data_IF_893577384883
#
_entry.id   IF_893577384883
#
_cell.length_a   1.000
_cell.length_b   1.000
_cell.length_c   1.000
_cell.angle_alpha   90.00
_cell.angle_beta   90.00
_cell.angle_gamma   90.00
#
_symmetry.space_group_name_H-M   'P 1'
#
loop_
_entity.id
_entity.type
_entity.pdbx_description
1 polymer ?
#
# COMPACT_ATOMS: atom_id res chain seq x y z
N UNK A 1 -33.24 38.62 13.72
CA UNK A 1 -32.75 39.00 13.15
C UNK A 1 -31.84 37.61 13.05
N UNK A 2 -32.73 36.40 12.47
CA UNK A 2 -32.55 35.20 12.16
C UNK A 2 -31.69 34.28 11.31
N UNK A 3 -30.68 34.22 11.58
CA UNK A 3 -30.22 33.48 11.02
C UNK A 3 -30.43 32.54 9.95
N UNK A 4 -30.27 32.44 8.95
CA UNK A 4 -30.85 31.16 7.74
C UNK A 4 -30.41 29.71 8.03
N UNK A 5 -30.43 29.06 9.14
CA UNK A 5 -30.63 27.88 9.19
C UNK A 5 -30.82 26.79 8.22
N UNK A 6 -31.29 27.34 7.22
CA UNK A 6 -31.41 26.66 5.72
C UNK A 6 -30.72 26.51 4.44
N UNK A 7 -29.38 26.70 4.83
CA UNK A 7 -27.76 26.62 4.29
C UNK A 7 -28.02 24.96 4.23
N UNK A 8 -28.61 24.27 3.69
CA UNK A 8 -27.75 22.46 3.51
C UNK A 8 -27.39 22.85 2.59
N UNK A 9 -26.17 23.18 2.46
CA UNK A 9 -25.13 22.79 1.78
C UNK A 9 -25.99 21.37 0.72
N UNK A 10 -25.80 21.21 -0.33
CA UNK A 10 -26.77 20.34 -1.66
C UNK A 10 -25.91 19.28 -0.55
N UNK A 11 -25.73 17.74 -0.20
CA UNK A 11 -25.17 16.64 0.15
C UNK A 11 -24.69 16.16 -1.31
N UNK A 12 -23.84 16.73 -1.63
CA UNK A 12 -22.74 16.18 -2.86
C UNK A 12 -23.27 14.95 -3.03
N UNK A 13 -23.79 14.13 -3.91
CA UNK A 13 -23.87 12.79 -4.27
C UNK A 13 -22.44 12.52 -3.83
N UNK A 14 -21.88 11.77 -2.33
CA UNK A 14 -20.28 12.12 -1.85
C UNK A 14 -20.22 10.67 -2.12
N UNK A 15 -19.84 10.41 -3.69
CA UNK A 15 -19.28 9.13 -4.02
C UNK A 15 -19.01 8.26 -2.89
N UNK A 16 -20.40 7.33 -2.92
CA UNK A 16 -20.16 6.15 -1.51
C UNK A 16 -19.05 5.82 -1.73
N UNK A 17 -17.92 5.81 -0.67
CA UNK A 17 -16.84 5.50 -0.45
C UNK A 17 -16.97 3.81 -0.90
N UNK A 18 -15.97 3.03 -1.60
CA UNK A 18 -16.21 1.80 -1.96
C UNK A 18 -16.16 1.02 -0.08
N UNK A 19 -17.16 -0.07 0.17
CA UNK A 19 -17.63 -0.69 1.20
C UNK A 19 -16.69 -0.93 2.23
N UNK A 20 -15.22 -0.52 1.91
CA UNK A 20 -14.14 -1.09 2.15
C UNK A 20 -13.04 0.13 2.31
N UNK A 21 -12.38 0.22 3.57
CA UNK A 21 -11.45 1.14 3.59
C UNK A 21 -10.14 0.68 3.13
N UNK A 22 -9.26 1.88 2.52
CA UNK A 22 -8.02 1.51 1.49
C UNK A 22 -7.15 0.84 2.89
N UNK A 23 -6.29 -0.30 2.27
CA UNK A 23 -5.42 -0.77 3.19
C UNK A 23 -4.69 0.75 3.60
N UNK A 24 -4.04 0.09 5.20
CA UNK A 24 -3.36 1.40 5.29
C UNK A 24 -1.88 1.32 5.61
N UNK A 25 -1.35 0.91 4.40
CA UNK A 25 -0.18 1.10 3.79
C UNK A 25 0.35 2.09 3.12
N UNK A 26 0.97 2.80 4.00
CA UNK A 26 1.17 4.11 3.05
C UNK A 26 2.65 4.02 2.32
N UNK A 27 2.01 3.27 1.20
CA UNK A 27 2.92 2.49 0.54
C UNK A 27 4.49 1.71 1.22
N UNK A 28 3.94 0.96 2.30
CA UNK A 28 5.26 0.71 2.90
C UNK A 28 5.34 -0.82 3.43
N UNK A 29 4.64 -1.60 2.44
CA UNK A 29 4.74 -2.96 2.55
C UNK A 29 6.58 -3.59 2.51
N UNK A 30 6.47 -4.69 3.92
CA UNK A 30 7.51 -5.11 3.81
C UNK A 30 8.20 -5.47 2.65
N UNK A 31 7.37 -6.41 1.57
CA UNK A 31 7.78 -7.52 0.54
C UNK A 31 8.41 -6.33 -0.82
N UNK A 32 7.38 -5.15 -0.40
CA UNK A 32 7.64 -3.96 -1.37
C UNK A 32 9.29 -3.22 -1.36
N UNK A 33 9.63 -3.08 -0.09
CA UNK A 33 10.87 -2.34 0.36
C UNK A 33 11.98 -3.26 0.30
N UNK A 34 11.57 -4.61 0.48
CA UNK A 34 13.01 -5.74 0.43
C UNK A 34 13.20 -5.55 -1.06
N UNK A 35 11.99 -5.72 -2.25
CA UNK A 35 12.79 -5.72 -3.60
C UNK A 35 13.09 -4.23 -4.33
N UNK A 36 12.84 -3.42 -3.87
CA UNK A 36 13.06 -2.09 -3.76
C UNK A 36 14.21 -1.85 -3.54
N UNK A 37 15.40 -2.36 -2.35
CA UNK A 37 16.30 -1.86 -1.90
C UNK A 37 17.26 -3.48 -2.86
N UNK A 38 16.71 -4.51 -2.53
CA UNK A 38 17.87 -5.75 -3.54
C UNK A 38 18.25 -5.51 -5.11
N UNK A 39 16.95 -5.05 -5.41
CA UNK A 39 17.08 -4.83 -7.24
C UNK A 39 17.64 -3.39 -7.56
N UNK A 40 17.25 -2.11 -6.45
CA UNK A 40 18.33 -1.33 -6.52
C UNK A 40 19.79 -1.34 -6.18
N UNK A 41 20.04 -2.35 -5.35
CA UNK A 41 21.74 -2.43 -5.01
C UNK A 41 22.49 -3.35 -6.50
N UNK A 42 21.52 -4.56 -6.78
CA UNK A 42 21.50 -5.15 -7.94
C UNK A 42 21.94 -4.43 -9.24
N UNK A 43 21.09 -3.02 -9.56
CA UNK A 43 21.56 -2.49 -10.61
C UNK A 43 22.26 -1.62 -10.34
N UNK A 44 23.04 -1.04 -9.36
CA UNK A 44 24.40 -0.45 -8.98
C UNK A 44 25.89 -1.56 -9.66
N UNK A 45 25.59 -2.89 -9.14
CA UNK A 45 25.97 -3.77 -9.75
C UNK A 45 26.38 -3.66 -10.89
N UNK A 46 25.06 -3.93 -11.19
CA UNK A 46 24.82 -3.92 -13.29
C UNK A 46 25.68 -2.90 -13.98
N UNK A 47 25.54 -1.31 -13.18
CA UNK A 47 26.25 -0.13 -13.79
C UNK A 47 27.78 -0.28 -13.66
N UNK A 48 28.38 -0.73 -12.29
CA UNK A 48 29.77 -0.82 -12.27
C UNK A 48 30.19 -1.68 -13.24
N UNK A 49 29.55 -2.89 -13.34
CA UNK A 49 30.36 -3.86 -14.51
C UNK A 49 30.12 -3.28 -16.15
N UNK A 50 29.04 -2.37 -15.97
CA UNK A 50 28.97 -2.12 -17.29
C UNK A 50 29.90 -1.40 -17.75
N UNK A 51 30.32 -0.03 -16.70
CA UNK A 51 31.10 0.21 -16.88
C UNK A 51 32.89 0.18 -17.10
N UNK A 52 33.04 -0.98 -16.31
CA UNK A 52 34.20 -1.76 -16.62
C UNK A 52 34.49 -2.93 -17.51
N UNK A 53 33.56 -2.93 -18.53
CA UNK A 53 33.25 -4.20 -19.51
C UNK A 53 33.46 -5.03 -18.84
N UNK A 54 33.05 -5.51 -17.87
CA UNK A 54 33.59 -7.05 -16.32
C UNK A 54 31.93 -7.83 -16.87
N UNK A 55 31.99 -8.66 -17.57
CA UNK A 55 30.57 -9.29 -17.63
C UNK A 55 30.23 -10.33 -16.26
N UNK A 56 31.44 -10.98 -15.55
CA UNK A 56 31.32 -11.35 -14.24
C UNK A 56 30.80 -10.39 -13.41
N UNK A 57 30.93 -8.92 -13.39
CA UNK A 57 30.07 -8.35 -11.81
C UNK A 57 28.81 -8.36 -12.95
N UNK A 58 28.08 -7.74 -14.09
CA UNK A 58 27.52 -7.97 -14.85
C UNK A 58 26.30 -9.09 -14.19
N UNK A 59 26.96 -10.03 -14.62
CA UNK A 59 25.98 -11.42 -14.17
C UNK A 59 25.63 -11.29 -12.58
N UNK A 60 27.02 -10.89 -11.80
CA UNK A 60 26.66 -11.08 -10.25
C UNK A 60 25.30 -10.00 -10.05
N UNK A 61 25.50 -9.16 -10.65
CA UNK A 61 24.54 -8.04 -10.52
C UNK A 61 22.95 -8.95 -10.77
N UNK A 62 22.98 -9.31 -12.16
CA UNK A 62 21.95 -9.57 -12.62
C UNK A 62 21.16 -11.15 -11.49
N UNK A 63 22.00 -11.99 -10.94
CA UNK A 63 22.03 -12.67 -10.27
C UNK A 63 21.31 -11.96 -8.81
N UNK A 64 21.41 -10.85 -8.24
CA UNK A 64 21.14 -10.19 -7.46
C UNK A 64 19.72 -9.95 -7.34
N UNK A 65 19.49 -9.13 -8.57
CA UNK A 65 17.93 -8.93 -8.86
C UNK A 65 17.04 -9.92 -8.79
N UNK A 66 17.81 -11.08 -9.19
CA UNK A 66 16.66 -12.25 -9.17
C UNK A 66 16.44 -12.98 -7.71
N UNK A 67 17.28 -12.81 -7.38
CA UNK A 67 17.51 -12.99 -5.47
C UNK A 67 16.15 -12.19 -4.99
N UNK A 68 16.33 -10.91 -5.26
CA UNK A 68 15.35 -10.00 -4.94
C UNK A 68 13.82 -10.27 -5.44
N UNK A 69 13.64 -10.35 -6.19
CA UNK A 69 12.58 -10.69 -7.03
C UNK A 69 11.94 -12.15 -6.15
N UNK A 70 12.71 -13.51 -6.10
CA UNK A 70 12.53 -14.64 -5.18
C UNK A 70 11.83 -14.27 -3.68
N UNK A 71 13.36 -13.10 -3.10
CA UNK A 71 12.56 -12.67 -1.38
C UNK A 71 11.83 -11.69 -1.32
N UNK A 72 10.83 -10.88 -2.31
CA UNK A 72 9.74 -10.30 -2.36
C UNK A 72 8.24 -11.16 -2.94
N UNK A 73 8.83 -12.26 -3.75
CA UNK A 73 7.49 -13.17 -3.87
C UNK A 73 7.38 -13.94 -2.71
N UNK A 74 8.37 -14.29 -2.00
CA UNK A 74 8.35 -15.22 -0.48
C UNK A 74 7.74 -14.38 -0.02
N UNK A 75 8.05 -13.13 0.59
CA UNK A 75 7.95 -11.92 1.48
C UNK A 75 5.74 -11.87 1.66
N UNK A 76 5.86 -12.32 0.09
CA UNK A 76 4.43 -11.33 -0.18
C UNK A 76 3.41 -12.73 -0.12
N UNK A 77 3.97 -14.02 -0.65
CA UNK A 77 3.39 -14.99 0.11
C UNK A 77 2.89 -15.37 1.46
N UNK A 78 4.13 -14.67 2.52
CA UNK A 78 3.59 -15.08 4.02
C UNK A 78 3.21 -13.53 4.42
N UNK A 79 2.35 -12.74 3.60
CA UNK A 79 1.14 -11.79 3.56
C UNK A 79 2.08 -10.83 4.11
N UNK A 80 3.24 -10.08 3.75
CA UNK A 80 4.33 -9.31 3.73
C UNK A 80 3.91 -8.36 2.46
N UNK A 81 3.05 -8.71 1.82
CA UNK A 81 2.75 -8.00 0.39
C UNK A 81 1.66 -6.95 0.85
N UNK A 82 0.42 -7.25 1.74
CA UNK A 82 -0.67 -6.71 2.23
C UNK A 82 -1.73 -8.06 2.13
N UNK A 83 -2.64 -8.11 2.49
CA UNK A 83 -3.71 -7.26 3.99
C UNK A 83 -4.42 -8.36 4.76
N UNK A 84 -4.50 -7.90 6.12
CA UNK A 84 -5.24 -8.97 7.02
C UNK A 84 -6.39 -8.22 7.27
N UNK A 85 -7.38 -7.14 7.02
CA UNK A 85 -8.63 -6.77 7.19
C UNK A 85 -8.98 -5.63 6.63
N UNK A 86 -9.94 -5.29 5.99
CA UNK A 86 -10.45 -3.89 5.59
C UNK A 86 -11.55 -4.14 6.62
N UNK A 87 -11.80 -3.08 7.94
CA UNK A 87 -12.65 -2.66 8.09
C UNK A 87 -14.33 -2.35 7.83
N UNK A 88 -15.07 -3.42 7.80
CA UNK A 88 -16.36 -2.64 6.90
C UNK A 88 -16.56 -1.89 7.99
N UNK A 89 -16.70 -0.43 7.60
CA UNK A 89 -17.32 0.27 8.12
C UNK A 89 -19.06 -0.16 8.23
N UNK A 90 -19.44 0.30 9.77
CA UNK A 90 -20.75 -0.11 9.77
C UNK A 90 -21.82 0.68 8.91
N UNK A 91 -22.70 0.26 8.13
CA UNK A 91 -24.02 1.20 7.29
C UNK A 91 -24.32 1.17 8.10
N UNK A 92 -25.00 3.14 7.81
CA UNK A 92 -25.89 3.20 8.63
C UNK A 92 -27.59 2.56 8.41
N UNK A 93 -27.08 1.44 8.03
CA UNK A 93 -28.28 0.98 7.73
C UNK A 93 -28.41 -0.08 8.42
N UNK A 94 -27.39 -0.95 9.19
CA UNK A 94 -27.45 -1.46 10.23
C UNK A 94 -28.26 -2.00 11.02
N UNK A 95 -29.04 -2.62 11.57
CA UNK A 95 -29.72 -2.50 12.70
C UNK A 95 -29.33 -2.65 14.15
N UNK A 96 -28.26 -3.19 13.95
CA UNK A 96 -27.33 -3.87 15.07
C UNK A 96 -26.47 -2.77 15.76
N UNK A 97 -26.33 -1.52 14.82
CA UNK A 97 -25.52 -0.17 15.18
C UNK A 97 -26.54 0.75 15.92
N UNK A 98 -26.49 0.58 17.56
CA UNK A 98 -27.51 1.81 18.34
C UNK A 98 -26.52 3.13 18.26
N UNK A 99 -27.58 4.41 18.73
CA UNK A 99 -26.72 5.51 18.28
C UNK A 99 -25.02 4.97 18.89
N UNK A 100 -24.50 5.70 17.98
CA UNK A 100 -22.78 6.07 18.55
C UNK A 100 -22.76 7.41 19.72
N UNK A 101 -22.83 6.75 21.38
CA UNK A 101 -22.62 7.84 22.15
C UNK A 101 -21.64 8.67 21.98
N UNK A 102 -22.33 10.27 21.76
CA UNK A 102 -21.31 11.11 21.83
C UNK A 102 -20.48 11.26 23.23
N UNK A 103 -19.18 10.99 22.82
CA UNK A 103 -17.85 10.95 23.90
C UNK A 103 -17.85 11.87 23.90
N UNK A 104 -18.50 13.19 24.79
CA UNK A 104 -18.05 14.78 25.52
C UNK A 104 -17.12 15.04 25.85
#
# INVERSE_FOLDING_TARGET
MTQDVTRREPVQPLMDPPPVAPYANHGRTVAGWALFWIVAAGAIVIAIGAVSDHWGVIIGGAVVIAVGLIVSLVLRGLGHGQPKTSRPVPSLTDPLTGPVPDVR
#
